data_IF_043596419667
#
_entry.id   IF_043596419667
#
_cell.length_a   1.000
_cell.length_b   1.000
_cell.length_c   1.000
_cell.angle_alpha   90.00
_cell.angle_beta   90.00
_cell.angle_gamma   90.00
#
_symmetry.space_group_name_H-M   'P 1'
#
loop_
_entity.id
_entity.type
_entity.pdbx_description
1 polymer ?
#
# COMPACT_ATOMS: atom_id res chain seq x y z
N UNK A 1 -35.16 30.42 1.35
CA UNK A 1 -34.09 29.90 1.91
C UNK A 1 -33.22 30.41 3.62
N UNK A 2 -33.53 29.75 4.26
CA UNK A 2 -33.78 30.15 5.91
C UNK A 2 -32.40 30.00 6.19
N UNK A 3 -31.95 31.39 6.34
CA UNK A 3 -30.19 31.27 6.62
C UNK A 3 -29.92 31.40 8.50
N UNK A 4 -29.28 30.11 8.98
CA UNK A 4 -29.14 30.10 9.97
C UNK A 4 -27.46 30.75 10.48
N UNK A 5 -27.78 31.69 11.47
CA UNK A 5 -26.31 32.76 11.65
C UNK A 5 -26.10 32.00 13.19
N UNK A 6 -25.26 31.67 13.14
CA UNK A 6 -24.59 31.15 14.82
C UNK A 6 -24.09 32.58 15.32
N UNK A 7 -24.50 32.86 16.80
CA UNK A 7 -23.96 33.99 17.36
C UNK A 7 -22.90 34.01 17.76
N UNK A 8 -21.76 32.88 18.05
CA UNK A 8 -20.68 32.87 18.16
C UNK A 8 -20.14 31.93 17.31
N UNK A 9 -19.36 32.24 15.88
CA UNK A 9 -18.78 31.29 15.21
C UNK A 9 -17.59 30.92 15.16
N UNK A 10 -16.70 31.50 16.19
CA UNK A 10 -15.53 30.90 16.54
C UNK A 10 -16.01 29.46 17.82
N UNK A 11 -16.87 29.39 18.09
CA UNK A 11 -17.23 28.26 19.18
C UNK A 11 -17.46 26.82 18.21
N UNK A 12 -18.88 27.35 17.29
CA UNK A 12 -18.75 26.44 16.60
C UNK A 12 -17.72 25.63 15.56
N UNK A 13 -16.76 26.78 15.27
CA UNK A 13 -15.39 26.23 14.32
C UNK A 13 -14.77 25.26 15.66
N UNK A 14 -14.48 25.90 16.93
CA UNK A 14 -13.87 25.29 18.26
C UNK A 14 -14.11 23.87 18.56
N UNK A 15 -15.28 23.83 18.30
CA UNK A 15 -16.44 22.76 18.33
C UNK A 15 -15.72 21.32 17.38
N UNK A 16 -15.93 21.78 16.04
CA UNK A 16 -16.27 21.11 15.10
C UNK A 16 -14.36 20.69 14.51
N UNK A 17 -13.37 21.50 15.00
CA UNK A 17 -11.91 21.23 14.81
C UNK A 17 -11.81 20.17 15.74
N UNK A 18 -12.31 20.44 17.02
CA UNK A 18 -11.85 19.33 18.39
C UNK A 18 -12.54 18.12 17.75
N UNK A 19 -13.73 18.12 17.85
CA UNK A 19 -14.25 16.81 17.47
C UNK A 19 -13.73 16.39 16.00
N UNK A 20 -13.50 16.62 15.13
CA UNK A 20 -12.91 16.13 14.03
C UNK A 20 -10.99 15.30 15.07
N UNK A 21 -10.38 16.41 15.18
CA UNK A 21 -8.98 16.23 16.09
C UNK A 21 -9.18 14.61 17.25
N UNK A 22 -10.12 14.83 17.60
CA UNK A 22 -10.41 13.48 18.62
C UNK A 22 -11.11 12.65 17.99
N UNK A 23 -11.81 12.12 16.33
CA UNK A 23 -12.13 11.56 15.86
C UNK A 23 -10.96 10.82 14.77
N UNK A 24 -9.79 11.76 14.82
CA UNK A 24 -8.78 11.11 13.65
C UNK A 24 -8.05 10.70 14.81
N UNK A 25 -7.48 11.44 16.11
CA UNK A 25 -6.90 10.48 16.84
C UNK A 25 -6.77 8.94 17.28
N UNK A 26 -8.87 8.81 17.73
CA UNK A 26 -9.10 7.69 17.89
C UNK A 26 -8.94 6.49 16.46
N UNK A 27 -9.52 7.30 15.54
CA UNK A 27 -8.90 5.89 14.51
C UNK A 27 -7.59 5.98 14.09
N UNK A 28 -6.70 6.69 14.03
CA UNK A 28 -5.15 6.33 14.02
C UNK A 28 -4.97 5.38 15.29
N UNK A 29 -5.33 5.33 16.59
CA UNK A 29 -4.96 4.57 17.83
C UNK A 29 -5.92 3.18 17.58
N UNK A 30 -7.00 3.08 16.66
CA UNK A 30 -7.07 1.81 16.57
C UNK A 30 -6.81 1.35 15.52
N UNK A 31 -5.89 1.76 14.11
CA UNK A 31 -5.07 1.28 13.52
C UNK A 31 -4.08 0.80 13.69
N UNK A 32 -3.44 1.94 14.59
CA UNK A 32 -1.96 1.30 15.69
C UNK A 32 -2.27 -0.01 16.26
N UNK A 33 -3.59 -0.11 16.97
CA UNK A 33 -3.88 -0.87 18.22
C UNK A 33 -3.88 -2.62 17.26
N UNK A 34 -4.39 -2.58 15.87
CA UNK A 34 -4.81 -3.49 15.21
C UNK A 34 -3.08 -4.00 14.55
N UNK A 35 -2.69 -3.13 14.23
CA UNK A 35 -1.15 -3.45 13.61
C UNK A 35 -0.25 -3.94 14.69
N UNK A 36 -0.28 -3.15 15.96
CA UNK A 36 0.55 -3.81 17.60
C UNK A 36 -0.70 -4.75 17.65
N UNK A 37 -1.80 -5.70 17.49
CA UNK A 37 -2.40 -6.81 17.97
C UNK A 37 -1.93 -7.83 16.79
N UNK A 38 -1.82 -7.21 15.46
CA UNK A 38 -0.95 -8.28 14.61
C UNK A 38 0.84 -8.93 14.65
N UNK A 39 1.55 -7.57 15.25
CA UNK A 39 2.80 -7.75 15.33
C UNK A 39 3.25 -8.27 16.93
N UNK A 40 2.29 -8.58 17.90
CA UNK A 40 2.38 -9.15 18.66
C UNK A 40 1.72 -10.77 18.98
N UNK A 41 0.81 -10.88 17.69
CA UNK A 41 0.11 -12.44 17.57
C UNK A 41 1.58 -12.80 16.78
N UNK A 42 2.76 -12.52 16.09
CA UNK A 42 3.45 -12.87 15.41
C UNK A 42 4.67 -13.53 16.50
N UNK A 43 4.60 -12.68 17.57
CA UNK A 43 5.52 -12.88 18.73
C UNK A 43 4.92 -13.46 19.83
N UNK A 44 4.04 -14.43 19.48
CA UNK A 44 3.87 -15.91 19.95
C UNK A 44 5.28 -16.34 20.21
N UNK A 45 6.08 -16.40 20.53
CA UNK A 45 7.27 -17.25 21.00
C UNK A 45 6.80 -18.62 20.88
N UNK A 46 7.35 -19.86 20.08
CA UNK A 46 7.51 -20.58 20.85
C UNK A 46 8.31 -21.35 22.01
N UNK A 47 7.61 -21.65 22.96
CA UNK A 47 8.31 -22.06 24.05
C UNK A 47 9.68 -22.49 24.16
N UNK A 48 10.70 -21.79 24.90
CA UNK A 48 12.06 -22.49 24.89
C UNK A 48 12.33 -23.83 24.38
N UNK A 49 12.65 -24.40 23.92
CA UNK A 49 12.66 -26.18 23.76
C UNK A 49 13.82 -26.42 25.08
N UNK A 50 13.79 -27.64 26.00
CA UNK A 50 14.51 -28.10 26.86
C UNK A 50 16.14 -28.06 26.61
N UNK A 51 16.38 -27.58 25.35
CA UNK A 51 17.97 -27.65 24.66
C UNK A 51 18.27 -26.61 25.05
N UNK A 52 17.47 -25.51 24.52
CA UNK A 52 17.64 -23.65 24.16
C UNK A 52 17.61 -23.53 25.91
N UNK A 53 16.65 -23.67 26.99
CA UNK A 53 17.21 -23.34 27.86
C UNK A 53 17.73 -23.88 28.76
N UNK A 54 18.89 -24.72 28.31
CA UNK A 54 20.07 -25.53 29.02
C UNK A 54 21.04 -25.45 28.98
N UNK A 55 21.53 -24.71 27.47
CA UNK A 55 22.29 -23.84 26.96
C UNK A 55 22.22 -22.38 27.55
N UNK A 56 21.73 -22.10 27.37
CA UNK A 56 21.16 -20.55 28.07
C UNK A 56 21.35 -20.75 29.59
N UNK A 57 21.32 -21.72 30.55
CA UNK A 57 21.43 -21.69 31.66
C UNK A 57 22.90 -21.94 31.83
N UNK A 58 23.66 -22.67 31.08
CA UNK A 58 25.38 -23.42 31.44
C UNK A 58 25.84 -21.77 30.69
N UNK A 59 25.43 -20.81 29.63
CA UNK A 59 26.19 -19.65 29.69
C UNK A 59 26.29 -18.59 30.05
N UNK A 60 25.10 -18.58 30.77
CA UNK A 60 24.90 -17.34 31.64
C UNK A 60 25.44 -17.37 32.82
N UNK A 61 26.34 -16.30 33.39
CA UNK A 61 26.79 -16.31 34.63
C UNK A 61 25.45 -15.56 35.70
N UNK A 62 24.97 -16.48 36.48
CA UNK A 62 23.80 -15.73 36.99
C UNK A 62 24.59 -15.35 38.68
N UNK A 63 24.52 -14.47 38.84
CA UNK A 63 24.57 -13.30 39.60
C UNK A 63 23.46 -13.88 40.65
N UNK A 64 23.89 -14.10 42.14
CA UNK A 64 23.22 -14.41 43.12
C UNK A 64 22.30 -13.51 43.64
N UNK A 65 20.55 -13.83 44.07
CA UNK A 65 19.98 -12.69 43.97
C UNK A 65 20.13 -12.21 45.49
N UNK A 66 21.28 -12.29 46.49
CA UNK A 66 21.92 -11.54 47.54
C UNK A 66 22.54 -10.18 46.79
N UNK A 67 23.54 -10.65 46.14
CA UNK A 67 24.32 -9.71 45.33
C UNK A 67 23.59 -8.35 44.11
N UNK A 68 22.31 -8.56 43.90
CA UNK A 68 21.90 -8.01 43.49
C UNK A 68 20.77 -6.77 43.84
N UNK A 69 20.25 -6.89 45.20
CA UNK A 69 19.55 -6.56 46.03
C UNK A 69 20.16 -5.95 47.02
N UNK A 70 21.69 -6.31 46.69
CA UNK A 70 22.91 -5.23 47.66
C UNK A 70 22.87 -3.72 46.88
N UNK A 71 23.14 -4.01 44.96
CA UNK A 71 23.24 -3.31 44.21
C UNK A 71 22.27 -2.32 44.10
N UNK A 72 20.97 -2.90 44.22
CA UNK A 72 19.45 -2.08 44.26
C UNK A 72 19.20 -1.40 44.70
N UNK A 73 19.93 -1.88 46.18
CA UNK A 73 19.48 -0.77 47.88
C UNK A 73 20.13 0.72 47.60
N UNK A 74 21.26 0.75 46.59
CA UNK A 74 22.34 1.69 46.73
C UNK A 74 21.82 2.58 45.64
N UNK A 75 20.50 2.02 44.43
CA UNK A 75 20.49 2.85 43.29
C UNK A 75 19.44 3.39 43.95
N UNK A 76 18.56 3.09 44.95
CA UNK A 76 17.11 3.16 45.67
C UNK A 76 17.31 4.55 46.23
N UNK A 77 16.78 5.68 45.72
CA UNK A 77 17.12 6.94 46.30
C UNK A 77 15.42 7.29 46.79
N UNK A 78 14.94 7.31 47.93
CA UNK A 78 13.96 7.30 48.87
C UNK A 78 13.06 9.34 48.53
N UNK A 79 13.97 9.47 48.30
CA UNK A 79 13.80 11.14 48.05
C UNK A 79 13.46 11.58 46.85
N UNK A 80 13.75 10.85 45.92
CA UNK A 80 12.73 10.58 43.92
C UNK A 80 11.53 10.86 44.08
N UNK A 81 10.92 9.85 45.21
CA UNK A 81 9.21 9.59 44.98
C UNK A 81 9.20 10.46 46.62
N UNK A 82 9.17 11.79 47.29
CA UNK A 82 8.64 12.62 47.31
C UNK A 82 7.34 13.31 46.55
N UNK A 83 5.95 13.37 47.19
CA UNK A 83 4.91 14.22 47.00
C UNK A 83 5.58 15.75 46.52
N UNK A 84 5.37 15.89 45.13
CA UNK A 84 5.27 17.29 44.62
C UNK A 84 5.29 18.40 45.69
N UNK A 85 5.50 19.28 45.95
CA UNK A 85 5.73 20.46 46.61
C UNK A 85 4.99 21.67 45.66
N UNK A 86 4.21 22.50 46.08
CA UNK A 86 4.26 23.18 45.22
C UNK A 86 4.71 24.68 44.58
N UNK A 87 6.05 24.72 45.18
CA UNK A 87 6.96 24.89 43.86
C UNK A 87 7.43 24.39 42.71
N UNK A 88 7.44 23.08 43.46
CA UNK A 88 7.94 22.22 42.10
C UNK A 88 6.77 21.98 41.09
N UNK A 89 5.56 22.29 41.07
CA UNK A 89 4.73 22.59 40.22
C UNK A 89 5.00 23.61 39.13
N UNK A 90 4.99 24.44 39.56
CA UNK A 90 5.54 26.07 39.14
C UNK A 90 6.62 25.89 38.09
N UNK A 91 7.46 24.82 38.92
CA UNK A 91 8.93 24.83 38.00
C UNK A 91 8.39 24.22 37.03
N UNK A 92 8.33 23.02 36.71
CA UNK A 92 7.29 21.87 35.74
C UNK A 92 6.18 23.14 35.04
N UNK A 93 5.77 23.94 35.41
CA UNK A 93 4.49 24.65 34.45
C UNK A 93 5.92 25.37 33.82
N UNK A 94 7.02 25.84 33.93
CA UNK A 94 7.56 26.74 33.36
C UNK A 94 8.56 25.97 32.36
N UNK A 95 8.35 24.82 32.77
CA UNK A 95 9.55 23.65 31.98
C UNK A 95 8.89 22.91 31.22
N UNK A 96 7.41 23.20 31.26
CA UNK A 96 6.85 22.72 30.58
C UNK A 96 6.93 22.29 28.93
N UNK A 97 7.36 21.38 28.51
CA UNK A 97 7.85 21.81 26.79
C UNK A 97 6.44 22.64 25.97
N UNK A 98 6.57 23.75 25.35
CA UNK A 98 5.81 24.61 25.04
C UNK A 98 5.56 23.63 23.79
N UNK A 99 4.02 23.41 24.08
CA UNK A 99 3.00 22.02 23.46
C UNK A 99 3.90 22.61 21.63
N UNK A 100 4.85 21.44 21.45
CA UNK A 100 5.37 21.31 20.12
C UNK A 100 4.56 20.97 19.29
N UNK A 101 3.28 22.32 18.90
CA UNK A 101 2.67 21.78 17.53
C UNK A 101 3.35 21.05 16.67
N UNK A 102 2.67 19.71 17.01
CA UNK A 102 3.80 18.03 16.26
C UNK A 102 3.05 18.97 14.55
N UNK A 103 3.29 20.14 13.67
CA UNK A 103 3.30 20.35 12.51
C UNK A 103 3.39 18.93 11.79
N UNK A 104 2.56 18.18 11.40
CA UNK A 104 2.29 16.95 10.71
C UNK A 104 2.52 17.56 9.48
N UNK A 105 3.96 17.75 9.32
CA UNK A 105 4.35 17.92 8.07
C UNK A 105 3.71 17.33 7.19
N UNK A 106 3.29 17.77 6.16
CA UNK A 106 2.57 17.02 4.79
C UNK A 106 3.37 16.25 4.34
N UNK A 107 3.31 14.42 4.06
CA UNK A 107 4.02 13.78 3.23
C UNK A 107 4.92 14.48 2.23
N UNK A 108 4.26 15.50 1.25
CA UNK A 108 4.58 15.92 0.21
C UNK A 108 5.91 16.94 0.99
N UNK A 109 6.08 17.66 2.03
CA UNK A 109 7.19 18.25 2.44
C UNK A 109 8.25 17.26 2.96
N UNK A 110 7.99 15.83 3.24
CA UNK A 110 9.02 14.85 3.42
C UNK A 110 9.80 13.92 2.31
N UNK A 111 8.57 13.87 1.58
CA UNK A 111 9.22 13.36 0.14
C UNK A 111 8.70 14.13 -0.78
N UNK A 112 9.79 14.28 -1.60
CA UNK A 112 9.03 15.02 -2.74
C UNK A 112 9.84 14.60 -4.14
N UNK A 113 9.02 13.91 -4.41
CA UNK A 113 9.43 13.08 -5.56
C UNK A 113 8.93 13.76 -7.14
N UNK A 114 10.12 13.57 -7.66
CA UNK A 114 9.96 14.26 -8.93
C UNK A 114 9.53 13.17 -10.14
N UNK A 115 9.50 13.51 -11.23
CA UNK A 115 9.22 12.64 -12.65
C UNK A 115 10.14 12.84 -13.88
N UNK A 116 11.01 12.00 -14.19
CA UNK A 116 12.10 12.24 -15.63
C UNK A 116 10.72 11.69 -16.31
N UNK A 117 11.27 12.18 -17.69
CA UNK A 117 10.68 11.61 -18.95
C UNK A 117 9.16 10.95 -18.76
N UNK A 118 8.25 11.57 -17.95
CA UNK A 118 7.10 11.03 -17.95
C UNK A 118 7.09 9.72 -17.76
N UNK A 119 8.46 8.80 -17.35
CA UNK A 119 8.15 7.56 -17.18
C UNK A 119 8.62 6.95 -15.90
N UNK A 120 9.69 7.74 -15.42
CA UNK A 120 10.78 7.40 -14.11
C UNK A 120 10.01 8.29 -12.78
N UNK A 121 10.02 8.09 -11.82
CA UNK A 121 9.93 8.40 -10.97
C UNK A 121 11.07 8.85 -9.88
N UNK A 122 12.00 9.76 -9.15
CA UNK A 122 12.75 10.40 -9.14
C UNK A 122 12.44 9.93 -7.18
N UNK A 123 12.53 9.73 -5.84
CA UNK A 123 12.35 10.03 -4.62
C UNK A 123 13.68 10.01 -4.10
N UNK A 124 14.33 11.10 -2.93
CA UNK A 124 15.06 10.94 -1.78
C UNK A 124 14.58 9.69 -1.05
N UNK A 125 15.93 8.90 -0.89
CA UNK A 125 15.23 8.25 1.03
C UNK A 125 16.85 8.56 1.87
N UNK A 126 16.60 8.29 2.78
CA UNK A 126 17.68 8.33 3.65
C UNK A 126 18.92 7.92 3.23
N UNK A 127 19.25 6.32 2.41
CA UNK A 127 20.41 6.14 1.72
C UNK A 127 20.89 6.79 0.40
N UNK A 128 20.10 7.46 -0.04
CA UNK A 128 20.72 7.85 -1.46
C UNK A 128 19.01 7.82 -2.18
N UNK A 129 18.98 7.92 -3.57
CA UNK A 129 17.84 7.94 -4.49
C UNK A 129 17.53 6.77 -4.54
N UNK A 130 15.96 6.40 -4.64
CA UNK A 130 15.31 5.40 -5.43
C UNK A 130 14.37 5.65 -6.68
N UNK A 131 14.64 4.92 -7.51
CA UNK A 131 14.36 4.92 -9.10
C UNK A 131 13.20 4.43 -9.23
N UNK A 132 12.20 4.51 -9.65
CA UNK A 132 10.54 4.13 -9.92
C UNK A 132 10.14 3.99 -11.39
N UNK A 133 10.23 2.85 -12.06
CA UNK A 133 9.46 2.39 -13.33
C UNK A 133 8.01 3.00 -13.20
N UNK A 134 7.48 4.13 -13.44
CA UNK A 134 5.79 4.58 -13.26
C UNK A 134 5.14 3.47 -13.96
N UNK A 135 5.20 3.05 -14.86
CA UNK A 135 4.26 2.09 -15.61
C UNK A 135 4.06 1.10 -14.95
N UNK A 136 5.49 -0.23 -14.76
CA UNK A 136 5.60 -1.02 -14.63
C UNK A 136 5.15 -1.48 -12.71
N UNK A 137 4.99 -0.23 -11.96
CA UNK A 137 4.98 -0.04 -10.77
C UNK A 137 3.33 -0.23 -10.89
N UNK A 138 2.56 0.78 -11.43
CA UNK A 138 0.94 0.91 -11.59
C UNK A 138 0.53 -0.59 -11.93
N UNK A 139 1.27 -0.96 -13.67
CA UNK A 139 1.30 -2.67 -13.56
C UNK A 139 0.95 -3.57 -12.12
N UNK A 140 2.11 -3.49 -11.84
CA UNK A 140 1.96 -4.34 -10.16
C UNK A 140 1.08 -3.88 -9.33
N UNK A 141 0.33 -2.76 -8.70
CA UNK A 141 -0.70 -2.55 -8.06
C UNK A 141 -1.99 -2.84 -8.60
N UNK A 142 -2.18 -2.98 -9.78
CA UNK A 142 -3.42 -3.24 -10.31
C UNK A 142 -3.40 -4.86 -10.45
N UNK A 143 -2.27 -5.40 -10.96
CA UNK A 143 -2.33 -6.90 -10.87
C UNK A 143 -2.42 -7.58 -9.65
N UNK A 144 -1.76 -6.91 -8.32
CA UNK A 144 -2.00 -7.61 -6.85
C UNK A 144 -3.47 -7.08 -6.68
N UNK A 145 -4.03 -6.17 -7.01
CA UNK A 145 -5.64 -5.92 -6.93
C UNK A 145 -6.59 -6.92 -7.25
N UNK A 146 -6.07 -6.93 -8.70
CA UNK A 146 -6.84 -8.48 -9.12
C UNK A 146 -6.75 -9.54 -8.33
N UNK A 147 -5.71 -10.26 -8.22
CA UNK A 147 -5.12 -11.35 -7.36
C UNK A 147 -6.19 -11.67 -6.32
N UNK A 148 -5.88 -10.17 -5.58
CA UNK A 148 -7.16 -10.24 -4.35
C UNK A 148 -7.97 -10.31 -4.69
N UNK A 149 -8.85 -9.92 -5.59
CA UNK A 149 -10.11 -10.04 -6.06
C UNK A 149 -10.51 -10.99 -6.59
N UNK A 150 -9.39 -12.08 -7.14
CA UNK A 150 -9.94 -13.47 -7.82
C UNK A 150 -10.13 -14.55 -6.09
N UNK A 151 -9.16 -13.71 -5.38
CA UNK A 151 -9.17 -14.72 -3.74
C UNK A 151 -10.42 -14.30 -2.37
N UNK A 152 -11.38 -13.55 -3.18
CA UNK A 152 -12.64 -13.47 -2.81
C UNK A 152 -12.75 -11.60 -2.10
N UNK A 153 -11.69 -10.57 -2.51
CA UNK A 153 -12.11 -9.34 -2.39
C UNK A 153 -12.89 -8.77 -3.09
N UNK A 154 -13.89 -7.96 -2.87
CA UNK A 154 -15.13 -7.46 -3.51
C UNK A 154 -14.36 -6.80 -4.66
N UNK A 155 -14.55 -6.58 -6.10
CA UNK A 155 -14.66 -6.28 -6.95
C UNK A 155 -14.79 -4.72 -7.19
N UNK A 156 -14.29 -3.72 -7.57
CA UNK A 156 -14.51 -2.40 -7.80
C UNK A 156 -15.24 -2.51 -9.00
N UNK A 157 -16.66 -2.04 -9.93
CA UNK A 157 -16.99 -2.15 -11.14
C UNK A 157 -17.31 -1.04 -11.99
N UNK A 158 -17.49 -0.88 -13.13
CA UNK A 158 -18.21 0.59 -13.46
C UNK A 158 -19.19 -0.11 -14.72
N UNK A 159 -20.57 -0.05 -14.86
CA UNK A 159 -21.51 -0.68 -15.05
C UNK A 159 -21.52 0.56 -16.86
N UNK A 160 -21.63 -0.28 -17.84
CA UNK A 160 -21.47 0.44 -18.78
C UNK A 160 -22.96 1.10 -18.82
N UNK A 161 -23.26 2.40 -19.48
CA UNK A 161 -24.59 2.94 -20.12
C UNK A 161 -25.66 1.88 -20.73
N UNK A 162 -25.11 1.07 -21.79
CA UNK A 162 -25.75 0.36 -22.65
C UNK A 162 -24.56 -0.93 -22.88
N UNK A 163 -25.44 -2.09 -22.99
CA UNK A 163 -24.67 -4.04 -22.63
C UNK A 163 -23.84 -3.30 -24.46
N UNK A 164 -22.55 -3.88 -24.19
CA UNK A 164 -22.13 -3.95 -25.86
C UNK A 164 -21.58 -4.76 -25.91
N UNK A 165 -21.85 -5.12 -27.03
CA UNK A 165 -21.68 -6.54 -28.02
C UNK A 165 -20.77 -6.47 -28.44
N UNK A 166 -19.26 -7.72 -28.29
CA UNK A 166 -17.89 -7.50 -28.89
C UNK A 166 -17.84 -8.42 -29.85
N UNK A 167 -18.32 -8.67 -30.87
CA UNK A 167 -17.31 -9.58 -32.14
C UNK A 167 -15.97 -10.22 -31.93
N UNK A 168 -15.87 -11.61 -31.12
CA UNK A 168 -14.20 -11.71 -31.49
C UNK A 168 -13.63 -11.97 -32.78
N UNK A 169 -12.62 -11.07 -33.13
CA UNK A 169 -11.91 -11.44 -34.33
C UNK A 169 -11.53 -12.61 -34.56
N UNK A 170 -11.59 -13.03 -36.18
CA UNK A 170 -11.48 -14.13 -36.39
C UNK A 170 -9.84 -14.74 -36.45
N UNK A 171 -8.59 -13.95 -35.97
CA UNK A 171 -7.52 -13.95 -36.11
C UNK A 171 -7.11 -14.53 -34.33
N UNK A 172 -7.89 -14.14 -33.33
CA UNK A 172 -7.73 -14.89 -32.36
C UNK A 172 -8.15 -16.76 -32.24
N UNK A 173 -7.32 -17.55 -31.27
CA UNK A 173 -7.36 -18.61 -31.27
C UNK A 173 -8.88 -19.63 -31.58
N UNK A 174 -9.32 -20.43 -32.13
CA UNK A 174 -10.75 -20.92 -32.17
C UNK A 174 -10.46 -20.81 -30.43
N UNK A 175 -10.49 -21.39 -29.53
CA UNK A 175 -10.76 -22.08 -28.39
C UNK A 175 -10.66 -20.79 -27.49
N UNK A 176 -10.47 -19.32 -27.51
CA UNK A 176 -10.76 -18.35 -26.73
C UNK A 176 -12.37 -18.31 -26.40
N UNK A 177 -13.37 -18.42 -27.55
CA UNK A 177 -14.63 -18.45 -27.05
C UNK A 177 -14.92 -19.54 -25.75
N UNK A 178 -14.59 -20.77 -25.77
CA UNK A 178 -14.95 -21.85 -24.73
C UNK A 178 -13.59 -21.63 -23.55
N UNK A 179 -12.91 -20.83 -23.80
CA UNK A 179 -11.97 -20.47 -22.55
C UNK A 179 -12.73 -19.03 -21.86
N UNK A 180 -13.15 -18.34 -22.40
CA UNK A 180 -14.09 -17.26 -21.74
C UNK A 180 -15.61 -17.73 -20.68
N UNK A 181 -16.11 -18.59 -21.28
CA UNK A 181 -17.21 -19.62 -21.00
C UNK A 181 -16.96 -20.09 -19.84
N UNK A 182 -15.46 -20.83 -19.81
CA UNK A 182 -15.48 -21.79 -18.49
C UNK A 182 -14.61 -21.12 -17.16
N UNK A 183 -14.68 -20.22 -17.90
CA UNK A 183 -13.84 -19.01 -16.49
C UNK A 183 -15.04 -17.60 -16.40
N UNK A 184 -15.62 -17.35 -16.54
CA UNK A 184 -16.74 -16.36 -16.79
C UNK A 184 -17.18 -15.91 -14.78
N UNK A 185 -16.71 -16.92 -14.00
CA UNK A 185 -16.30 -16.13 -12.41
C UNK A 185 -15.04 -15.63 -12.51
N UNK A 186 -13.97 -16.31 -13.49
CA UNK A 186 -12.91 -15.58 -12.80
C UNK A 186 -13.51 -13.73 -13.31
N UNK A 187 -13.25 -13.57 -14.53
CA UNK A 187 -14.27 -12.67 -15.54
C UNK A 187 -14.89 -11.87 -14.30
N UNK A 188 -15.72 -12.13 -13.70
CA UNK A 188 -16.39 -11.24 -12.32
C UNK A 188 -16.11 -11.03 -11.68
N UNK A 189 -15.20 -11.50 -11.11
CA UNK A 189 -14.18 -11.54 -10.16
C UNK A 189 -13.17 -10.21 -10.24
N UNK A 190 -12.64 -10.65 -11.53
CA UNK A 190 -11.74 -8.95 -11.70
C UNK A 190 -12.61 -8.12 -12.08
N UNK A 191 -13.93 -7.92 -12.50
CA UNK A 191 -14.87 -7.02 -11.98
C UNK A 191 -15.78 -7.17 -14.08
N UNK A 192 -15.26 -7.61 -14.70
CA UNK A 192 -15.67 -8.40 -15.91
C UNK A 192 -17.59 -8.75 -16.10
N UNK A 193 -18.56 -8.33 -16.09
CA UNK A 193 -19.93 -9.04 -16.19
C UNK A 193 -19.61 -9.23 -17.67
N UNK A 194 -19.90 -10.66 -18.38
CA UNK A 194 -19.67 -11.19 -19.25
C UNK A 194 -20.59 -12.39 -19.46
N UNK A 195 -21.27 -12.04 -20.58
CA UNK A 195 -22.47 -13.10 -20.81
C UNK A 195 -21.88 -13.74 -22.34
N UNK A 196 -22.29 -14.82 -22.68
CA UNK A 196 -21.93 -15.61 -24.16
C UNK A 196 -23.20 -15.08 -25.13
N UNK A 197 -23.17 -14.94 -25.51
CA UNK A 197 -24.10 -14.58 -27.07
C UNK A 197 -23.91 -15.44 -28.41
N UNK A 198 -24.98 -15.29 -29.55
CA UNK A 198 -24.68 -16.23 -30.36
C UNK A 198 -23.19 -16.29 -31.33
N UNK A 199 -22.71 -17.55 -31.52
CA UNK A 199 -22.04 -17.85 -32.44
C UNK A 199 -20.47 -17.16 -31.49
N UNK A 200 -19.34 -16.34 -31.62
CA UNK A 200 -18.29 -16.04 -31.55
C UNK A 200 -18.45 -14.26 -30.77
N UNK A 201 -20.11 -13.96 -30.29
CA UNK A 201 -19.72 -13.08 -29.77
C UNK A 201 -20.04 -13.14 -28.22
N UNK A 202 -19.83 -11.93 -27.84
CA UNK A 202 -20.21 -11.78 -26.16
C UNK A 202 -20.68 -10.78 -25.97
N UNK A 203 -21.28 -10.31 -25.10
CA UNK A 203 -21.88 -8.97 -24.44
C UNK A 203 -21.16 -8.60 -23.07
N UNK A 204 -21.16 -7.85 -22.53
CA UNK A 204 -20.20 -7.14 -21.67
C UNK A 204 -21.16 -5.78 -20.99
N UNK A 205 -21.79 -6.22 -19.93
CA UNK A 205 -22.43 -4.76 -19.22
C UNK A 205 -21.83 -4.28 -18.22
N UNK A 206 -20.61 -4.83 -17.58
CA UNK A 206 -19.66 -4.36 -16.54
C UNK A 206 -17.96 -3.97 -16.49
N UNK A 207 -17.36 -3.21 -16.09
CA UNK A 207 -16.07 -3.62 -16.20
C UNK A 207 -15.23 -3.35 -15.20
N UNK A 208 -14.06 -3.79 -15.11
CA UNK A 208 -13.07 -2.99 -14.24
C UNK A 208 -12.93 -1.49 -14.35
N UNK A 209 -12.84 -0.82 -13.05
CA UNK A 209 -12.70 0.07 -12.82
C UNK A 209 -11.30 0.77 -13.15
N UNK A 210 -10.39 -0.09 -13.13
CA UNK A 210 -8.98 0.48 -13.31
C UNK A 210 -9.26 0.75 -15.07
N UNK A 211 -10.11 0.11 -16.10
CA UNK A 211 -10.20 0.85 -17.09
C UNK A 211 -10.96 1.65 -17.67
N UNK A 212 -10.34 3.04 -17.95
CA UNK A 212 -10.95 4.04 -18.19
C UNK A 212 -11.02 4.33 -19.59
N UNK A 213 -10.05 3.99 -20.47
CA UNK A 213 -10.68 3.99 -22.21
C UNK A 213 -10.90 2.94 -22.72
N UNK A 214 -12.28 2.63 -22.00
CA UNK A 214 -13.04 1.10 -22.80
C UNK A 214 -13.57 1.32 -23.92
N UNK A 215 -13.35 2.32 -24.74
CA UNK A 215 -13.72 3.30 -26.32
C UNK A 215 -14.27 1.59 -26.95
N UNK A 216 -15.88 1.33 -26.70
CA UNK A 216 -16.05 0.32 -28.09
C UNK A 216 -16.07 -0.94 -27.48
N UNK A 217 -15.28 -1.45 -26.55
CA UNK A 217 -14.60 -2.57 -26.55
C UNK A 217 -13.30 -3.53 -27.07
N UNK A 218 -12.40 -2.34 -28.04
CA UNK A 218 -11.64 -2.72 -28.65
C UNK A 218 -10.12 -3.16 -27.40
N UNK A 219 -10.51 -2.78 -26.00
CA UNK A 219 -9.14 -2.69 -25.02
C UNK A 219 -9.69 -4.49 -24.27
N UNK A 220 -10.68 -4.99 -24.84
CA UNK A 220 -11.11 -5.66 -24.59
C UNK A 220 -10.32 -6.93 -25.12
N UNK A 221 -10.44 -6.56 -26.65
CA UNK A 221 -10.18 -8.05 -27.68
C UNK A 221 -8.35 -7.93 -27.29
N UNK A 222 -7.95 -6.88 -26.95
CA UNK A 222 -6.16 -6.35 -26.69
C UNK A 222 -6.06 -7.15 -25.53
N UNK A 223 -6.87 -7.28 -24.58
CA UNK A 223 -6.45 -7.99 -22.99
C UNK A 223 -6.54 -9.53 -23.62
N UNK A 224 -7.59 -9.94 -24.48
CA UNK A 224 -7.75 -11.20 -25.18
C UNK A 224 -6.23 -11.95 -25.45
N UNK A 225 -5.98 -11.19 -26.45
CA UNK A 225 -5.17 -11.42 -26.98
C UNK A 225 -3.57 -11.45 -26.34
N UNK A 226 -3.83 -10.31 -25.71
CA UNK A 226 -2.62 -10.49 -24.24
C UNK A 226 -2.40 -11.76 -23.66
N UNK A 227 -3.84 -12.04 -23.63
CA UNK A 227 -4.17 -13.26 -22.61
C UNK A 227 -3.52 -14.99 -23.26
N UNK A 228 -3.63 -14.88 -24.75
CA UNK A 228 -3.31 -16.12 -25.69
C UNK A 228 -2.13 -16.04 -25.82
N UNK A 229 -1.37 -14.69 -25.88
CA UNK A 229 0.07 -14.83 -25.62
C UNK A 229 1.02 -15.00 -24.10
N UNK A 230 0.35 -14.73 -23.50
CA UNK A 230 0.56 -14.85 -22.02
C UNK A 230 0.37 -16.39 -21.67
N UNK A 231 -0.45 -17.21 -21.84
CA UNK A 231 -0.86 -18.65 -21.68
C UNK A 231 -0.24 -19.03 -22.67
N UNK A 232 0.96 -18.80 -23.89
CA UNK A 232 1.65 -19.97 -24.18
C UNK A 232 2.92 -20.06 -23.26
N UNK A 233 3.15 -19.15 -22.34
CA UNK A 233 4.17 -18.71 -21.07
C UNK A 233 3.86 -19.61 -19.79
N UNK A 234 2.63 -19.56 -19.75
CA UNK A 234 2.31 -20.24 -18.45
C UNK A 234 0.91 -20.63 -18.20
N UNK A 235 0.68 -22.23 -18.10
CA UNK A 235 -0.82 -22.73 -18.03
C UNK A 235 -1.62 -22.00 -16.88
N UNK A 236 -1.48 -21.48 -15.90
CA UNK A 236 -2.01 -20.36 -15.19
C UNK A 236 -2.77 -19.23 -15.74
N UNK A 237 -4.21 -19.64 -15.67
CA UNK A 237 -5.48 -19.05 -16.60
C UNK A 237 -5.22 -17.81 -15.89
N UNK A 238 -5.56 -17.58 -14.42
CA UNK A 238 -5.77 -16.69 -13.65
C UNK A 238 -4.60 -15.54 -13.00
N UNK A 239 -3.51 -15.85 -13.25
CA UNK A 239 -2.40 -15.24 -13.20
C UNK A 239 -2.08 -14.52 -14.89
N UNK A 240 -2.22 -14.97 -15.80
CA UNK A 240 -2.04 -14.50 -17.24
C UNK A 240 -4.00 -13.88 -17.78
N UNK A 241 -4.46 -13.87 -17.06
CA UNK A 241 -5.84 -12.95 -17.14
C UNK A 241 -5.20 -11.52 -16.60
N UNK A 242 -4.87 -11.59 -15.31
CA UNK A 242 -4.22 -10.88 -14.29
C UNK A 242 -3.30 -10.09 -14.83
N UNK A 243 -2.27 -10.49 -15.61
CA UNK A 243 -1.46 -9.85 -15.95
C UNK A 243 -1.69 -8.89 -17.54
N UNK A 244 -3.04 -9.51 -18.25
CA UNK A 244 -3.32 -9.06 -19.19
C UNK A 244 -4.05 -7.91 -18.87
N UNK A 245 -5.05 -7.98 -18.05
CA UNK A 245 -5.86 -6.91 -17.83
C UNK A 245 -4.46 -5.62 -17.24
N UNK A 246 -3.93 -5.98 -16.47
CA UNK A 246 -2.98 -4.97 -15.70
C UNK A 246 -2.06 -4.38 -16.72
N UNK A 247 -1.30 -4.80 -17.69
CA UNK A 247 -0.61 -4.41 -18.85
C UNK A 247 -1.64 -3.28 -19.78
N UNK A 248 -3.22 -3.89 -19.41
CA UNK A 248 -3.82 -2.57 -20.42
C UNK A 248 -4.64 -1.41 -19.77
N UNK A 249 -4.93 -2.37 -18.39
CA UNK A 249 -5.45 -1.41 -17.41
C UNK A 249 -4.18 -0.12 -16.60
N UNK A 250 -3.07 -0.37 -16.89
CA UNK A 250 -1.64 0.52 -16.21
C UNK A 250 -1.42 1.74 -17.14
N UNK A 251 -1.01 2.61 -16.44
CA UNK A 251 -0.49 4.18 -16.95
C UNK A 251 0.06 4.43 -17.97
N UNK A 252 -0.66 4.46 -19.11
CA UNK A 252 0.05 4.23 -20.50
C UNK A 252 1.38 5.45 -20.55
N UNK A 253 2.46 4.43 -21.24
CA UNK A 253 4.01 5.43 -21.11
C UNK A 253 3.86 6.87 -21.19
N UNK A 254 4.14 7.42 -20.63
CA UNK A 254 4.27 9.15 -21.06
C UNK A 254 3.63 10.07 -20.32
N UNK A 255 3.02 9.03 -19.65
CA UNK A 255 1.84 10.14 -18.60
C UNK A 255 2.48 11.11 -17.67
N UNK A 256 2.02 12.31 -17.91
CA UNK A 256 2.71 13.41 -16.75
C UNK A 256 1.67 13.31 -15.87
N UNK A 257 2.35 12.98 -14.43
CA UNK A 257 1.86 12.99 -12.86
C UNK A 257 2.10 14.29 -11.98
N UNK A 258 1.18 14.50 -11.01
CA UNK A 258 1.47 15.74 -10.23
C UNK A 258 1.78 14.69 -8.99
N UNK A 259 2.47 15.67 -8.24
CA UNK A 259 3.12 15.17 -6.78
C UNK A 259 2.25 14.24 -6.36
N UNK A 260 1.11 14.75 -5.89
CA UNK A 260 0.28 13.63 -5.55
C UNK A 260 -0.40 12.49 -5.97
N UNK A 261 -0.08 12.80 -7.12
CA UNK A 261 -0.52 11.33 -7.92
C UNK A 261 0.78 10.17 -7.51
N UNK A 262 1.75 10.81 -7.86
CA UNK A 262 2.77 10.21 -7.42
C UNK A 262 3.22 9.50 -6.29
N UNK A 263 2.89 10.37 -4.92
CA UNK A 263 2.67 9.98 -3.83
C UNK A 263 1.81 8.92 -3.09
N UNK A 264 0.29 8.81 -3.98
CA UNK A 264 -0.26 7.67 -3.72
C UNK A 264 0.17 6.83 -4.69
N UNK A 265 0.83 7.02 -6.13
CA UNK A 265 1.38 5.28 -6.51
C UNK A 265 2.21 4.71 -5.85
N UNK A 266 3.69 5.82 -5.16
CA UNK A 266 4.77 5.28 -3.97
C UNK A 266 4.02 4.28 -3.37
N UNK A 267 2.92 4.79 -2.46
CA UNK A 267 2.49 4.48 -1.52
C UNK A 267 1.20 3.13 -1.74
N UNK A 268 0.30 3.11 -2.91
CA UNK A 268 0.16 1.70 -3.25
C UNK A 268 1.08 1.10 -3.57
N UNK A 269 2.32 1.16 -4.04
CA UNK A 269 3.20 0.40 -4.47
C UNK A 269 3.65 -0.33 -3.08
N UNK A 270 4.29 0.24 -2.11
CA UNK A 270 4.50 -0.21 -0.94
C UNK A 270 3.69 -0.73 -0.36
N UNK A 271 2.53 -0.83 -0.47
CA UNK A 271 1.37 -1.77 -0.26
C UNK A 271 1.43 -3.06 -0.54
N UNK A 272 1.90 -3.21 -1.61
CA UNK A 272 1.42 -4.53 -2.48
C UNK A 272 2.65 -5.73 -1.91
N UNK A 273 1.88 -6.56 -1.51
CA UNK A 273 3.22 -7.96 -1.07
C UNK A 273 4.32 -7.60 -1.95
N UNK A 274 4.91 -7.93 -3.20
CA UNK A 274 5.67 -8.06 -3.22
C UNK A 274 6.14 -6.78 -4.78
N UNK A 275 6.66 -5.38 -3.90
CA UNK A 275 6.62 -4.20 -4.73
C UNK A 275 8.12 -4.16 -5.72
N UNK A 276 9.13 -4.95 -5.63
CA UNK A 276 10.13 -4.83 -6.47
C UNK A 276 10.45 -5.44 -7.77
N UNK A 277 9.39 -6.31 -8.39
CA UNK A 277 9.40 -6.65 -9.46
C UNK A 277 7.67 -6.59 -10.16
N UNK A 278 7.84 -6.58 -11.47
CA UNK A 278 7.00 -6.65 -11.88
C UNK A 278 6.38 -7.92 -12.51
N UNK A 279 4.66 -8.16 -12.66
CA UNK A 279 4.14 -9.42 -12.73
C UNK A 279 4.64 -10.17 -14.25
N UNK A 280 5.72 -9.68 -14.74
CA UNK A 280 6.53 -10.03 -16.04
C UNK A 280 8.10 -10.39 -15.06
N UNK A 281 8.58 -9.44 -14.01
CA UNK A 281 9.39 -10.47 -13.36
C UNK A 281 10.67 -9.42 -13.70
N UNK A 282 10.37 -7.91 -14.30
CA UNK A 282 11.32 -6.81 -14.29
C UNK A 282 11.43 -6.25 -13.28
N UNK A 283 12.91 -5.73 -13.01
CA UNK A 283 12.84 -4.67 -11.55
C UNK A 283 12.08 -3.17 -11.72
N UNK A 284 11.21 -3.29 -10.81
CA UNK A 284 10.45 -1.78 -10.64
C UNK A 284 11.66 -0.99 -10.15
N UNK A 285 12.11 -1.47 -9.05
CA UNK A 285 12.69 -0.42 -8.02
C UNK A 285 14.40 -0.36 -8.30
N UNK A 286 15.08 0.81 -8.31
CA UNK A 286 16.38 0.57 -8.37
C UNK A 286 17.03 1.81 -7.18
N UNK A 287 17.38 1.58 -6.37
CA UNK A 287 18.36 2.30 -5.39
C UNK A 287 19.57 2.58 -5.92
N UNK A 288 19.91 4.06 -5.87
CA UNK A 288 21.18 4.20 -5.99
C UNK A 288 21.54 5.11 -4.74
N UNK A 289 22.34 4.40 -3.55
CA UNK A 289 23.46 4.81 -2.11
C UNK A 289 23.99 5.79 -2.87
N UNK A 290 23.95 6.93 -1.40
CA UNK A 290 24.81 7.78 -1.64
C UNK A 290 26.33 7.69 -1.87
N UNK A 291 27.16 6.38 -1.29
CA UNK A 291 28.32 6.06 -1.98
C UNK A 291 28.41 5.80 -3.33
N UNK A 292 27.31 5.09 -4.29
CA UNK A 292 27.56 5.23 -5.70
C UNK A 292 27.73 5.92 -6.34
N UNK A 293 27.54 7.34 -5.82
CA UNK A 293 27.01 9.16 -6.10
C UNK A 293 28.67 9.49 -5.82
N UNK A 294 29.00 9.20 -4.44
CA UNK A 294 30.38 9.57 -4.05
C UNK A 294 31.82 9.05 -5.50
N UNK A 295 31.38 7.69 -5.42
CA UNK A 295 32.36 7.28 -6.00
C UNK A 295 32.35 7.25 -7.73
N UNK A 296 31.24 7.71 -7.95
CA UNK A 296 30.72 8.30 -9.60
C UNK A 296 31.74 9.93 -9.78
N UNK A 297 31.31 10.71 -9.09
CA UNK A 297 32.30 11.75 -8.85
C UNK A 297 33.56 11.62 -8.35
N UNK A 298 34.39 10.50 -8.12
CA UNK A 298 35.72 10.29 -7.79
C UNK A 298 35.72 11.33 -5.72
N UNK A 299 35.04 10.99 -5.00
CA UNK A 299 34.12 11.72 -3.91
C UNK A 299 34.86 9.95 -3.19
N UNK A 300 35.96 10.06 -2.39
CA UNK A 300 35.87 9.01 -1.74
C UNK A 300 36.64 7.89 -2.40
#
# INVERSE_FOLDING_TARGET
KMELRFGDPGRVHAFVKNTLNSHLLRYEENRFQQIKSKLSTTIQTNKATKIESRIFASRTDKKRFSEVKKELKQIYQPDMFKQKTTEDQVIEEKLAPKQKEMFLRPEEEVINPWQLHQSYIFVQVEEGLMIIDQHAAHERIIYEKILHRIHGAPAQTQKLLFPIVIDLPPHLSTTIPELIEDNLEVFDKIGFSIKTFSGNSIVIDEIPVELEDWDGGDIFIEIIKQLEDELTETEDFRDSISKSVACKAAIKAGKKMGKKEMLALINDLFACEVPYFCPHGRPLIIKMPMIEFEKKFKRT
#
